data_IF_231421478047
#
_entry.id   IF_231421478047
#
_cell.length_a   1.000
_cell.length_b   1.000
_cell.length_c   1.000
_cell.angle_alpha   90.00
_cell.angle_beta   90.00
_cell.angle_gamma   90.00
#
_symmetry.space_group_name_H-M   'P 1'
#
loop_
_entity.id
_entity.type
_entity.pdbx_description
1 polymer ?
#
# COMPACT_ATOMS: atom_id res chain seq x y z
N UNK A 1 -24.20 -8.21 -15.74
CA UNK A 1 -24.04 -8.60 -14.30
C UNK A 1 -22.52 -8.11 -14.07
N UNK A 2 -22.56 -7.81 -12.78
CA UNK A 2 -21.05 -7.58 -12.38
C UNK A 2 -21.31 -9.47 -11.11
N UNK A 3 -20.63 -10.31 -11.15
CA UNK A 3 -20.51 -11.31 -10.26
C UNK A 3 -20.13 -10.63 -9.20
N UNK A 4 -20.91 -11.03 -8.17
CA UNK A 4 -20.84 -11.50 -6.75
C UNK A 4 -20.84 -12.21 -6.50
N UNK A 5 -20.21 -13.10 -5.52
CA UNK A 5 -20.07 -14.43 -5.36
C UNK A 5 -21.21 -14.10 -3.74
N UNK A 6 -22.16 -15.43 -3.78
CA UNK A 6 -22.91 -15.14 -2.95
C UNK A 6 -22.65 -15.28 -1.49
N UNK A 7 -23.41 -14.30 -0.84
CA UNK A 7 -22.20 -14.44 0.89
C UNK A 7 -22.70 -15.37 1.27
N UNK A 8 -21.72 -16.51 1.71
CA UNK A 8 -21.96 -17.64 3.21
C UNK A 8 -22.37 -16.90 4.23
N UNK A 9 -23.50 -16.93 4.63
CA UNK A 9 -23.69 -16.29 5.96
C UNK A 9 -23.83 -16.79 7.68
N UNK A 10 -23.81 -18.20 7.10
CA UNK A 10 -23.22 -19.11 8.35
C UNK A 10 -21.64 -20.03 8.42
N UNK A 11 -20.91 -19.21 7.62
CA UNK A 11 -19.33 -19.51 7.39
C UNK A 11 -18.96 -17.67 8.18
N UNK A 12 -19.55 -16.88 8.49
CA UNK A 12 -19.21 -16.33 9.50
C UNK A 12 -18.12 -16.09 10.61
N UNK A 13 -17.03 -15.94 10.27
CA UNK A 13 -16.26 -15.92 12.12
C UNK A 13 -16.91 -15.66 12.82
N UNK A 14 -16.60 -16.17 14.00
CA UNK A 14 -18.09 -15.90 15.59
C UNK A 14 -16.39 -14.61 16.09
N UNK A 15 -15.37 -14.68 15.97
CA UNK A 15 -14.72 -13.78 16.52
C UNK A 15 -14.99 -12.46 16.23
N UNK A 16 -15.44 -12.52 14.72
CA UNK A 16 -16.07 -10.74 14.22
C UNK A 16 -17.20 -10.99 14.37
N UNK A 17 -18.16 -11.78 14.52
CA UNK A 17 -19.90 -12.18 15.04
C UNK A 17 -20.37 -11.33 16.28
N UNK A 18 -18.88 -11.18 17.05
CA UNK A 18 -18.88 -10.65 18.17
C UNK A 18 -18.93 -9.05 19.03
N UNK A 19 -18.72 -8.60 17.35
CA UNK A 19 -18.53 -6.98 17.61
C UNK A 19 -19.44 -6.38 17.16
N UNK A 20 -20.48 -4.97 17.44
CA UNK A 20 -21.14 -4.27 16.95
C UNK A 20 -20.41 -3.35 15.55
N UNK A 21 -19.69 -4.08 15.01
CA UNK A 21 -18.64 -3.34 13.58
C UNK A 21 -19.22 -3.42 12.12
N UNK A 22 -20.81 -4.23 12.48
CA UNK A 22 -21.27 -4.35 10.31
C UNK A 22 -21.74 -3.52 10.09
N UNK A 23 -21.82 -3.53 8.80
CA UNK A 23 -22.16 -2.75 7.24
C UNK A 23 -22.90 -3.65 6.65
N UNK A 24 -23.56 -3.23 5.73
CA UNK A 24 -24.12 -3.38 4.82
C UNK A 24 -23.16 -2.84 3.39
N UNK A 25 -23.17 -3.57 2.46
CA UNK A 25 -22.20 -2.59 1.56
C UNK A 25 -23.48 -2.60 0.20
N UNK A 26 -22.67 -1.84 -1.10
CA UNK A 26 -22.90 -1.93 -2.65
C UNK A 26 -22.00 -1.18 -3.55
N UNK A 27 -22.51 -1.58 -4.36
CA UNK A 27 -21.83 -1.00 -5.55
C UNK A 27 -22.49 0.40 -5.99
N UNK A 28 -21.24 1.35 -6.19
CA UNK A 28 -22.16 2.56 -6.74
C UNK A 28 -21.11 3.03 -7.67
N UNK A 29 -21.12 4.15 -8.36
CA UNK A 29 -19.96 4.81 -8.91
C UNK A 29 -19.87 5.95 -7.94
N UNK A 30 -18.06 5.64 -8.17
CA UNK A 30 -17.69 7.18 -7.24
C UNK A 30 -18.25 8.39 -7.26
N UNK A 31 -18.45 9.51 -6.65
CA UNK A 31 -19.51 10.89 -6.65
C UNK A 31 -18.76 11.58 -7.68
N UNK A 32 -17.16 11.50 -7.45
CA UNK A 32 -16.00 12.14 -7.99
C UNK A 32 -14.64 11.52 -8.62
N UNK A 33 -14.31 11.54 -9.54
CA UNK A 33 -13.42 10.50 -10.07
C UNK A 33 -13.76 9.96 -11.70
N UNK A 34 -13.27 9.05 -11.53
CA UNK A 34 -13.45 7.89 -12.72
C UNK A 34 -14.69 7.41 -12.25
N UNK A 35 -15.35 8.35 -12.75
CA UNK A 35 -17.22 7.25 -12.97
C UNK A 35 -17.35 5.93 -13.67
N UNK A 36 -16.23 5.76 -14.33
CA UNK A 36 -16.20 4.17 -14.95
C UNK A 36 -15.41 3.05 -13.81
N UNK A 37 -14.93 3.04 -12.89
CA UNK A 37 -14.55 2.64 -11.87
C UNK A 37 -15.65 2.15 -11.23
N UNK A 38 -15.97 1.01 -10.03
CA UNK A 38 -17.01 0.79 -9.42
C UNK A 38 -16.02 0.92 -8.05
N UNK A 39 -16.87 1.45 -7.09
CA UNK A 39 -16.73 1.61 -5.22
C UNK A 39 -17.83 0.63 -4.96
N UNK A 40 -17.25 0.14 -3.57
CA UNK A 40 -17.93 -0.92 -2.83
C UNK A 40 -18.24 0.15 -1.53
N UNK A 41 -19.37 0.76 -1.69
CA UNK A 41 -20.28 2.00 -0.70
C UNK A 41 -20.75 1.39 0.58
N UNK A 42 -19.89 0.92 1.82
CA UNK A 42 -20.54 1.06 3.30
C UNK A 42 -22.11 1.59 3.27
N UNK A 43 -23.02 0.84 3.84
CA UNK A 43 -24.02 1.34 3.93
C UNK A 43 -24.03 0.45 5.54
N UNK A 44 -25.36 1.65 6.29
CA UNK A 44 -25.83 1.61 7.52
C UNK A 44 -26.39 0.70 8.04
N UNK A 45 -26.91 -0.36 8.33
CA UNK A 45 -28.02 -1.09 8.49
C UNK A 45 -29.22 -0.70 9.08
N UNK A 46 -29.06 0.14 10.14
CA UNK A 46 -29.79 0.76 10.63
C UNK A 46 -30.23 1.61 10.11
N UNK A 47 -30.07 2.89 9.01
CA UNK A 47 -30.51 3.71 8.22
C UNK A 47 -30.73 3.73 6.81
N UNK A 48 -30.00 2.34 6.18
CA UNK A 48 -30.11 2.04 4.50
C UNK A 48 -29.09 3.18 3.95
N UNK A 49 -28.77 4.44 4.71
CA UNK A 49 -27.56 5.20 4.35
C UNK A 49 -25.88 4.92 4.22
N UNK A 50 -25.18 5.74 3.27
CA UNK A 50 -23.73 5.30 3.21
C UNK A 50 -23.49 5.76 4.65
N UNK A 51 -22.69 4.58 5.56
CA UNK A 51 -22.08 4.38 6.79
C UNK A 51 -20.83 5.25 6.74
N UNK A 52 -20.46 5.63 7.74
CA UNK A 52 -18.85 6.36 7.52
C UNK A 52 -17.99 5.51 8.57
N UNK A 53 -16.86 4.63 7.90
CA UNK A 53 -16.12 3.68 8.61
C UNK A 53 -15.36 4.53 9.94
N UNK A 54 -15.38 6.02 10.42
CA UNK A 54 -14.95 5.99 11.65
C UNK A 54 -16.19 6.53 12.45
N UNK A 55 -17.58 6.18 12.47
CA UNK A 55 -18.33 6.61 13.34
C UNK A 55 -18.84 5.44 13.70
N UNK A 56 -19.10 4.49 14.81
CA UNK A 56 -19.28 3.34 15.40
C UNK A 56 -21.02 3.60 15.39
N UNK A 57 -21.98 4.72 15.66
CA UNK A 57 -23.43 5.18 15.46
C UNK A 57 -23.76 4.71 13.97
N UNK A 58 -23.04 4.66 13.14
CA UNK A 58 -23.21 3.84 11.41
C UNK A 58 -23.05 2.75 11.24
N UNK A 59 -22.68 1.95 11.98
CA UNK A 59 -22.47 0.31 12.19
C UNK A 59 -23.82 -0.49 12.86
N UNK A 60 -23.73 -1.85 13.00
CA UNK A 60 -25.07 -2.35 13.74
C UNK A 60 -23.71 -3.78 14.25
N UNK A 61 -24.56 -4.75 15.29
CA UNK A 61 -24.41 -6.32 15.56
C UNK A 61 -24.59 -6.71 13.88
N UNK A 62 -24.13 -7.82 14.18
CA UNK A 62 -23.82 -9.09 12.64
C UNK A 62 -25.29 -9.47 12.26
N UNK A 63 -26.40 -9.38 13.15
CA UNK A 63 -27.73 -9.98 12.87
C UNK A 63 -28.96 -8.88 12.10
N UNK A 64 -28.74 -7.93 12.44
CA UNK A 64 -29.49 -6.16 12.10
C UNK A 64 -28.84 -6.07 10.65
N UNK A 65 -27.51 -6.28 10.42
CA UNK A 65 -26.72 -6.18 9.23
C UNK A 65 -27.57 -7.50 8.41
N UNK A 66 -27.55 -8.67 8.49
CA UNK A 66 -27.76 -9.56 7.73
C UNK A 66 -29.64 -10.02 7.24
N UNK A 67 -30.13 -9.02 8.71
CA UNK A 67 -31.79 -8.90 8.49
C UNK A 67 -31.80 -7.60 7.27
N UNK A 68 -31.23 -6.98 6.98
CA UNK A 68 -31.01 -5.37 6.11
C UNK A 68 -30.32 -6.00 5.13
N UNK A 69 -29.60 -6.88 4.59
CA UNK A 69 -28.99 -7.75 3.62
C UNK A 69 -30.35 -8.58 3.06
N UNK A 70 -30.69 -9.75 3.68
CA UNK A 70 -31.82 -10.13 2.98
C UNK A 70 -33.12 -9.39 2.72
N UNK A 71 -33.53 -8.54 3.75
CA UNK A 71 -34.93 -7.74 3.27
C UNK A 71 -34.86 -7.01 1.50
N UNK A 72 -35.42 -7.73 0.77
CA UNK A 72 -36.02 -7.37 -0.93
C UNK A 72 -35.50 -6.01 -1.23
N UNK A 73 -36.11 -5.16 -0.45
CA UNK A 73 -36.16 -3.93 -1.08
C UNK A 73 -34.81 -3.36 -0.53
N UNK A 74 -33.83 -3.39 -0.12
CA UNK A 74 -32.80 -2.94 0.01
C UNK A 74 -31.50 -3.49 -1.23
N UNK A 75 -30.85 -2.50 -2.22
CA UNK A 75 -30.53 -2.77 -3.37
C UNK A 75 -28.64 -3.09 -2.78
N UNK A 76 -28.51 -4.29 -1.33
CA UNK A 76 -27.09 -4.41 -1.03
C UNK A 76 -26.75 -5.49 -2.25
N UNK A 77 -24.78 -5.34 -2.19
CA UNK A 77 -24.49 -6.48 -2.48
C UNK A 77 -23.79 -7.49 -1.80
N UNK A 78 -23.88 -7.38 -0.50
CA UNK A 78 -23.46 -7.82 1.02
C UNK A 78 -23.43 -7.13 1.49
N UNK A 79 -22.57 -8.36 3.38
CA UNK A 79 -22.21 -6.94 4.32
C UNK A 79 -20.68 -7.14 4.77
N UNK A 80 -20.29 -6.24 5.41
CA UNK A 80 -18.82 -5.80 5.69
C UNK A 80 -18.60 -5.44 6.98
N UNK A 81 -17.68 -5.54 7.06
CA UNK A 81 -17.26 -5.59 8.75
C UNK A 81 -16.03 -4.63 8.68
N UNK A 82 -16.21 -3.23 9.97
CA UNK A 82 -15.59 -1.97 9.85
C UNK A 82 -14.28 -2.52 10.81
N UNK A 83 -13.09 -2.32 10.82
CA UNK A 83 -11.74 -2.12 11.39
C UNK A 83 -11.48 -0.53 12.34
N UNK A 84 -11.27 -1.19 13.51
CA UNK A 84 -10.60 -0.09 14.50
C UNK A 84 -9.99 -0.16 15.36
N UNK A 85 -9.40 0.81 15.54
CA UNK A 85 -7.78 0.68 16.56
C UNK A 85 -8.06 -0.07 17.90
N UNK A 86 -9.81 -0.20 18.28
CA UNK A 86 -9.45 -0.63 19.60
C UNK A 86 -10.26 -1.99 19.38
N UNK A 87 -10.25 -2.77 18.17
CA UNK A 87 -10.85 -4.35 18.32
C UNK A 87 -9.00 -4.74 17.49
N UNK A 88 -9.36 -6.44 17.74
CA UNK A 88 -7.59 -7.03 17.54
C UNK A 88 -7.47 -6.85 16.26
N UNK A 89 -7.99 -6.93 15.32
CA UNK A 89 -8.15 -7.77 13.56
C UNK A 89 -7.14 -6.85 12.67
N UNK A 90 -6.53 -7.70 12.21
CA UNK A 90 -6.40 -7.08 11.09
C UNK A 90 -6.16 -7.19 9.54
N UNK A 91 -7.12 -6.49 8.83
CA UNK A 91 -7.69 -7.14 7.53
C UNK A 91 -6.42 -7.14 5.84
N UNK A 92 -6.16 -8.27 5.57
CA UNK A 92 -5.00 -8.04 4.40
C UNK A 92 -6.20 -8.92 3.34
N UNK A 93 -5.91 -7.73 2.25
CA UNK A 93 -6.36 -7.67 1.08
C UNK A 93 -5.39 -8.27 -0.36
N UNK A 94 -5.76 -9.37 -0.98
CA UNK A 94 -5.00 -9.64 -2.13
C UNK A 94 -5.40 -9.55 -3.39
N UNK A 95 -5.41 -8.40 -4.24
CA UNK A 95 -6.08 -8.41 -5.40
C UNK A 95 -5.81 -9.10 -6.95
N UNK A 96 -6.36 -9.81 -7.51
CA UNK A 96 -6.08 -9.99 -8.71
C UNK A 96 -5.29 -11.50 -8.44
N UNK A 97 -5.21 -12.60 -7.73
CA UNK A 97 -4.18 -13.90 -7.13
C UNK A 97 -5.03 -14.87 -7.09
N UNK A 98 -6.03 -15.08 -7.75
CA UNK A 98 -7.28 -16.39 -7.42
C UNK A 98 -7.86 -16.28 -8.69
N UNK A 99 -8.26 -17.80 -8.84
CA UNK A 99 -8.64 -18.20 -10.15
C UNK A 99 -10.02 -19.08 -9.41
N UNK A 100 -10.94 -18.52 -9.52
CA UNK A 100 -12.16 -19.44 -9.02
C UNK A 100 -13.05 -20.82 -9.99
N UNK A 101 -12.13 -21.06 -11.42
CA UNK A 101 -12.52 -22.09 -11.97
C UNK A 101 -11.30 -23.14 -11.53
N UNK A 102 -10.02 -22.71 -10.91
CA UNK A 102 -9.32 -24.03 -10.89
C UNK A 102 -9.48 -24.34 -9.14
N UNK A 103 -9.46 -23.08 -8.34
CA UNK A 103 -9.67 -22.88 -6.84
C UNK A 103 -7.61 -22.45 -6.34
N UNK A 104 -7.45 -22.20 -7.22
CA UNK A 104 -6.16 -22.25 -7.31
C UNK A 104 -5.67 -20.40 -6.43
N UNK A 105 -4.87 -20.46 -6.62
CA UNK A 105 -3.92 -19.12 -5.80
C UNK A 105 -2.67 -18.90 -6.89
N UNK A 106 -2.35 -17.57 -6.99
CA UNK A 106 -0.94 -16.99 -7.60
C UNK A 106 -0.08 -17.59 -6.39
N UNK A 107 1.39 -18.27 -7.26
CA UNK A 107 2.23 -18.32 -5.90
C UNK A 107 2.82 -17.52 -4.95
N UNK A 108 2.90 -16.24 -5.36
CA UNK A 108 2.93 -14.76 -4.16
C UNK A 108 1.76 -14.88 -2.93
N UNK A 109 0.82 -14.79 -3.81
CA UNK A 109 -0.62 -15.36 -2.65
C UNK A 109 -0.73 -16.33 -1.78
N UNK A 110 -0.36 -17.32 -2.66
CA UNK A 110 -0.40 -18.84 -1.70
C UNK A 110 1.02 -18.89 -0.53
N UNK A 111 1.87 -18.44 -0.26
CA UNK A 111 3.32 -17.78 0.35
C UNK A 111 2.89 -16.95 0.99
N UNK A 112 1.81 -16.00 1.33
CA UNK A 112 0.86 -15.24 1.55
C UNK A 112 0.25 -16.12 2.51
N UNK A 113 -0.80 -16.42 2.29
CA UNK A 113 -1.69 -16.61 2.77
C UNK A 113 -1.01 -18.57 3.73
N UNK A 114 -0.21 -19.07 3.57
CA UNK A 114 0.31 -19.89 4.10
C UNK A 114 1.37 -19.42 5.43
N UNK A 115 1.96 -18.63 5.02
CA UNK A 115 2.42 -17.42 6.02
C UNK A 115 1.59 -17.12 7.05
N UNK A 116 0.59 -16.52 6.56
CA UNK A 116 -0.34 -15.81 8.03
C UNK A 116 -1.40 -17.10 8.14
N UNK A 117 -1.97 -17.76 7.65
CA UNK A 117 -2.75 -19.19 8.16
C UNK A 117 -3.63 -19.20 9.34
N UNK A 118 -4.06 -18.21 8.63
CA UNK A 118 -5.61 -17.43 9.44
C UNK A 118 -6.78 -17.52 8.54
N UNK A 119 -8.45 -16.95 9.12
CA UNK A 119 -9.46 -16.89 8.35
C UNK A 119 -9.11 -16.45 6.90
N UNK A 120 -9.42 -17.16 5.80
CA UNK A 120 -9.18 -16.41 4.65
C UNK A 120 -10.48 -16.70 3.71
N UNK A 121 -10.95 -15.83 2.84
CA UNK A 121 -12.02 -15.99 2.16
C UNK A 121 -11.74 -15.64 0.67
N UNK A 122 -12.97 -16.04 -0.56
CA UNK A 122 -12.28 -15.22 -1.58
C UNK A 122 -13.04 -14.12 -1.33
N UNK A 123 -12.58 -13.25 -2.20
CA UNK A 123 -13.47 -11.07 -2.18
C UNK A 123 -14.23 -11.34 -3.35
N UNK A 124 -15.48 -10.55 -2.85
CA UNK A 124 -16.88 -10.46 -4.06
C UNK A 124 -16.44 -10.94 -5.54
N UNK A 125 -15.33 -10.17 -5.93
CA UNK A 125 -15.29 -10.04 -7.29
C UNK A 125 -14.61 -11.80 -7.81
N UNK A 126 -14.46 -12.84 -7.27
CA UNK A 126 -14.03 -14.18 -7.46
C UNK A 126 -12.57 -13.71 -7.51
N UNK A 127 -11.56 -12.78 -7.76
CA UNK A 127 -10.42 -12.38 -8.12
C UNK A 127 -9.29 -12.90 -7.53
N UNK A 128 -9.81 -12.15 -6.15
CA UNK A 128 -8.78 -11.56 -5.19
C UNK A 128 -9.37 -12.52 -3.33
N UNK A 129 -8.07 -12.72 -2.73
CA UNK A 129 -8.62 -13.17 -1.37
C UNK A 129 -8.26 -12.58 -0.54
N UNK A 130 -9.18 -12.47 0.65
CA UNK A 130 -8.74 -11.81 2.09
C UNK A 130 -8.42 -12.57 3.19
N UNK A 131 -7.56 -11.95 4.06
CA UNK A 131 -7.03 -12.71 5.00
C UNK A 131 -7.67 -11.94 6.17
N UNK A 132 -7.83 -12.40 7.28
CA UNK A 132 -8.44 -11.63 8.89
C UNK A 132 -7.61 -12.33 9.43
N UNK A 133 -6.89 -11.42 10.49
CA UNK A 133 -6.36 -11.99 11.56
C UNK A 133 -6.17 -11.15 12.73
N UNK A 134 -5.91 -11.99 14.06
CA UNK A 134 -5.91 -11.21 15.05
C UNK A 134 -3.96 -10.51 15.22
N UNK A 135 -4.07 -9.72 15.85
CA UNK A 135 -2.28 -8.62 16.54
C UNK A 135 -2.28 -8.47 17.87
N UNK A 136 -1.80 -8.51 18.50
CA UNK A 136 -1.77 -7.64 19.76
C UNK A 136 -0.67 -6.29 19.59
N UNK A 137 -0.43 -6.34 18.43
CA UNK A 137 0.71 -5.12 18.25
C UNK A 137 0.06 -4.35 16.83
N UNK A 138 0.38 -2.76 17.51
CA UNK A 138 -0.16 -1.80 16.50
C UNK A 138 0.14 -2.23 14.86
N UNK A 139 -0.32 -2.96 13.87
CA UNK A 139 -0.14 -3.04 12.25
C UNK A 139 -0.33 -1.44 11.51
N UNK A 140 0.69 -1.50 10.77
CA UNK A 140 0.31 0.45 10.47
C UNK A 140 -0.74 -0.51 9.15
N UNK A 141 -1.67 0.59 8.80
CA UNK A 141 -2.13 0.69 7.41
C UNK A 141 -1.30 1.18 6.05
N UNK A 142 -1.13 0.27 4.94
CA UNK A 142 -0.52 0.33 3.85
C UNK A 142 -0.75 -0.44 2.83
N UNK A 143 -0.77 0.15 1.53
CA UNK A 143 -0.65 -0.21 -0.12
C UNK A 143 0.45 -0.33 -0.64
N UNK A 144 0.47 -1.54 -1.63
CA UNK A 144 1.70 -1.71 -2.64
C UNK A 144 0.72 -2.15 -3.78
N UNK A 145 0.65 -1.74 -4.82
CA UNK A 145 -0.54 -1.97 -6.30
C UNK A 145 0.63 -2.91 -6.96
N UNK A 146 1.53 -3.37 -6.91
CA UNK A 146 2.40 -4.42 -7.24
C UNK A 146 3.01 -5.05 -6.13
N UNK A 147 2.60 -6.55 -5.57
CA UNK A 147 1.66 -7.21 -6.33
C UNK A 147 -0.08 -6.85 -6.17
N UNK A 148 -0.30 -6.18 -5.51
CA UNK A 148 -1.36 -5.93 -5.16
C UNK A 148 -2.11 -6.48 -3.74
N UNK A 149 -1.52 -6.09 -2.94
CA UNK A 149 -1.29 -6.06 -1.27
C UNK A 149 -2.03 -4.39 -0.69
N UNK A 150 -2.65 -4.74 0.27
CA UNK A 150 -3.12 -3.72 0.94
C UNK A 150 -3.48 -4.77 2.38
N UNK A 151 -3.17 -3.96 3.53
CA UNK A 151 -3.13 -4.16 4.96
C UNK A 151 -3.69 -3.12 5.80
N UNK A 152 -4.94 -3.35 6.64
CA UNK A 152 -5.51 -2.46 7.31
C UNK A 152 -6.14 -2.95 8.56
N UNK A 153 -5.60 -2.27 9.47
CA UNK A 153 -6.11 -2.66 10.75
C UNK A 153 -7.26 -1.35 11.54
N UNK A 154 -7.21 -0.04 10.92
CA UNK A 154 -8.25 0.67 11.48
C UNK A 154 -8.73 1.48 9.81
N UNK A 155 -9.82 2.07 10.08
CA UNK A 155 -10.39 2.93 9.21
C UNK A 155 -10.69 2.79 7.99
N UNK A 156 -11.13 1.47 7.93
CA UNK A 156 -11.16 1.07 6.66
C UNK A 156 -12.35 -0.70 7.25
N UNK A 157 -13.36 -0.97 6.30
CA UNK A 157 -14.47 -1.73 6.28
C UNK A 157 -14.00 -2.97 5.05
N UNK A 158 -13.62 -3.87 5.37
CA UNK A 158 -13.56 -5.11 4.54
C UNK A 158 -15.00 -5.76 4.13
N UNK A 159 -15.33 -5.69 2.98
CA UNK A 159 -16.46 -6.83 2.86
C UNK A 159 -16.18 -8.43 3.04
N UNK A 160 -17.25 -8.85 3.74
CA UNK A 160 -17.21 -10.37 4.05
C UNK A 160 -18.20 -10.77 3.19
N UNK A 161 -17.63 -12.08 2.39
CA UNK A 161 -18.19 -12.73 1.84
C UNK A 161 -18.60 -14.78 2.34
N UNK A 162 -17.97 -14.65 3.75
CA UNK A 162 -17.85 -16.52 4.05
C UNK A 162 -17.81 -17.38 3.09
N UNK A 163 -16.89 -17.30 2.29
CA UNK A 163 -16.57 -18.10 0.93
C UNK A 163 -14.94 -18.34 1.51
N UNK A 164 -15.25 -19.01 2.57
CA UNK A 164 -13.87 -19.76 2.91
C UNK A 164 -12.79 -20.49 2.12
N UNK A 165 -11.47 -20.04 2.15
CA UNK A 165 -10.61 -20.87 1.95
C UNK A 165 -9.76 -21.41 2.80
N UNK A 166 -9.66 -22.73 2.84
CA UNK A 166 -8.56 -23.68 4.08
C UNK A 166 -9.02 -24.09 4.97
N UNK A 167 -8.49 -24.49 6.02
CA UNK A 167 -9.31 -25.22 7.43
C UNK A 167 -8.98 -24.05 8.41
N UNK A 168 -8.89 -22.84 8.46
CA UNK A 168 -8.72 -22.17 9.50
C UNK A 168 -10.74 -21.44 9.08
N UNK A 169 -11.55 -21.54 10.32
CA UNK A 169 -12.13 -21.05 10.24
C UNK A 169 -12.81 -19.67 11.14
N UNK A 170 -11.56 -19.48 11.96
CA UNK A 170 -11.11 -18.10 12.67
C UNK A 170 -10.14 -17.26 12.64
N UNK A 171 -10.38 -15.86 12.41
CA UNK A 171 -9.35 -14.81 12.87
C UNK A 171 -8.27 -15.69 13.85
N UNK A 172 -6.99 -16.03 13.90
CA UNK A 172 -6.56 -16.27 15.01
C UNK A 172 -5.21 -15.72 15.26
N UNK A 173 -4.25 -15.58 16.32
CA UNK A 173 -3.46 -14.70 16.87
C UNK A 173 -1.94 -14.65 15.58
N UNK A 174 -1.54 -14.22 15.03
CA UNK A 174 -0.59 -14.05 14.10
C UNK A 174 0.21 -12.85 14.27
N UNK A 175 0.87 -11.87 15.29
CA UNK A 175 1.63 -11.08 15.41
C UNK A 175 2.83 -11.27 15.15
N UNK A 176 3.48 -11.90 15.10
CA UNK A 176 4.78 -12.37 14.20
C UNK A 176 4.72 -12.61 13.02
N UNK A 177 3.66 -13.23 12.34
CA UNK A 177 3.48 -13.70 10.83
C UNK A 177 3.18 -11.85 9.95
N UNK A 178 2.19 -11.36 10.81
CA UNK A 178 1.75 -10.11 10.21
C UNK A 178 2.68 -9.07 10.17
N UNK A 179 3.71 -8.89 11.21
CA UNK A 179 4.47 -8.06 11.65
C UNK A 179 6.02 -8.36 10.32
N UNK A 180 6.34 -9.84 9.94
CA UNK A 180 7.20 -9.95 9.77
C UNK A 180 6.66 -9.88 7.87
N UNK A 181 5.59 -10.21 7.30
CA UNK A 181 5.12 -9.75 6.22
C UNK A 181 4.96 -8.19 5.71
N UNK A 182 4.15 -7.46 6.72
CA UNK A 182 4.49 -6.26 6.72
C UNK A 182 6.10 -5.52 6.55
N UNK A 183 6.94 -6.13 7.40
CA UNK A 183 8.00 -5.29 7.34
C UNK A 183 8.41 -6.12 5.64
N UNK A 184 8.58 -7.15 5.13
CA UNK A 184 9.06 -7.89 3.84
C UNK A 184 8.17 -7.02 2.79
N UNK A 185 6.88 -6.56 2.93
CA UNK A 185 6.43 -6.11 1.73
C UNK A 185 6.34 -4.18 1.91
N UNK A 186 6.47 -4.26 2.62
CA UNK A 186 6.52 -2.21 3.77
C UNK A 186 7.33 -1.97 4.35
N UNK A 187 8.49 -2.32 3.45
CA UNK A 187 9.73 -1.92 4.38
C UNK A 187 10.06 -0.27 4.75
N UNK A 188 10.29 -0.46 5.76
CA UNK A 188 10.48 0.97 6.30
C UNK A 188 11.52 1.55 5.92
N UNK A 189 11.34 2.72 5.35
CA UNK A 189 12.49 3.31 4.41
C UNK A 189 13.49 3.44 5.83
N UNK A 190 14.23 3.07 6.66
CA UNK A 190 15.02 2.86 8.06
C UNK A 190 15.19 1.71 8.57
N UNK A 191 14.81 0.58 8.03
CA UNK A 191 14.63 -0.36 9.30
C UNK A 191 15.50 -1.86 8.76
N UNK A 192 16.41 -1.58 7.87
CA UNK A 192 17.69 -1.96 7.93
C UNK A 192 18.38 -1.32 8.81
N UNK A 193 19.04 -0.74 9.52
CA UNK A 193 19.76 0.46 10.03
C UNK A 193 19.93 -0.38 11.75
N UNK A 194 20.00 -1.34 11.91
CA UNK A 194 20.59 -1.95 13.11
C UNK A 194 21.70 -2.74 12.81
N UNK A 195 23.01 -2.32 13.34
CA UNK A 195 24.09 -2.94 12.51
C UNK A 195 24.60 -3.01 11.26
N UNK A 196 24.95 -2.18 10.26
CA UNK A 196 26.06 -2.05 9.78
C UNK A 196 26.32 -0.66 10.00
N UNK A 197 27.57 -1.02 11.16
CA UNK A 197 28.84 0.30 11.14
C UNK A 197 29.35 0.34 10.03
N UNK A 198 27.99 1.64 9.42
CA UNK A 198 28.83 2.83 8.40
C UNK A 198 29.63 3.50 9.29
N UNK A 199 31.07 3.00 9.29
CA UNK A 199 32.50 3.40 9.35
C UNK A 199 32.18 4.93 8.24
N UNK A 200 32.64 5.74 8.11
CA UNK A 200 32.51 6.75 7.08
C UNK A 200 33.95 6.78 6.42
N UNK A 201 33.61 5.94 5.52
CA UNK A 201 34.70 5.16 4.61
C UNK A 201 34.61 5.78 2.90
N UNK A 202 35.12 6.83 3.02
CA UNK A 202 34.76 7.49 1.15
C UNK A 202 33.22 7.67 0.71
N UNK A 203 32.97 8.81 1.28
CA UNK A 203 32.13 9.39 -0.11
C UNK A 203 33.09 10.04 -1.15
N UNK A 204 32.54 9.34 -2.04
CA UNK A 204 32.88 9.43 -3.13
C UNK A 204 32.51 10.71 -3.79
N UNK A 205 32.90 11.84 -3.33
CA UNK A 205 32.60 13.21 -3.51
C UNK A 205 33.15 13.38 -5.19
N UNK A 206 32.42 12.55 -6.29
CA UNK A 206 32.76 13.51 -7.27
C UNK A 206 31.80 14.78 -7.64
N UNK A 207 32.13 16.04 -8.16
CA UNK A 207 31.53 17.00 -8.77
C UNK A 207 30.42 16.60 -9.21
N UNK A 208 29.32 17.51 -8.52
CA UNK A 208 28.11 18.02 -9.14
C UNK A 208 27.58 17.73 -10.96
N UNK A 209 29.14 18.70 -11.42
CA UNK A 209 29.54 18.89 -12.51
C UNK A 209 29.64 17.88 -13.27
N UNK A 210 30.24 16.82 -12.99
CA UNK A 210 30.92 15.51 -13.96
C UNK A 210 29.88 14.47 -13.59
N UNK A 211 28.56 14.75 -12.67
CA UNK A 211 27.41 13.74 -12.20
C UNK A 211 26.32 14.42 -13.60
N UNK A 212 25.58 15.33 -13.45
CA UNK A 212 25.21 16.08 -14.67
C UNK A 212 25.53 15.17 -15.77
N UNK A 213 27.10 15.94 -15.90
CA UNK A 213 27.35 15.64 -17.58
C UNK A 213 27.77 14.12 -18.00
N UNK A 214 27.77 13.05 -17.20
CA UNK A 214 27.90 11.70 -17.28
C UNK A 214 25.92 11.40 -17.17
N UNK A 215 25.40 11.50 -16.88
CA UNK A 215 23.78 11.39 -16.54
C UNK A 215 22.86 11.93 -18.06
N UNK A 216 23.42 13.18 -18.50
CA UNK A 216 23.13 13.62 -19.76
C UNK A 216 23.59 12.72 -21.31
N UNK A 217 24.59 12.02 -20.70
CA UNK A 217 25.68 11.54 -22.07
C UNK A 217 25.03 10.08 -21.89
N UNK A 218 24.22 9.65 -21.09
CA UNK A 218 23.52 8.12 -20.61
C UNK A 218 22.35 8.09 -22.10
N UNK A 219 22.85 6.42 -22.21
CA UNK A 219 21.58 5.81 -23.13
C UNK A 219 20.17 6.29 -22.82
N UNK A 220 19.44 6.92 -21.65
CA UNK A 220 18.66 7.35 -21.14
C UNK A 220 18.50 9.02 -20.95
N UNK A 221 19.76 9.67 -21.39
CA UNK A 221 19.78 10.93 -20.53
C UNK A 221 18.78 11.93 -21.35
N UNK A 222 17.99 11.34 -22.23
CA UNK A 222 16.85 12.71 -22.92
C UNK A 222 16.00 12.48 -21.72
N UNK A 223 15.64 11.70 -21.23
CA UNK A 223 15.02 11.47 -19.91
C UNK A 223 14.94 12.56 -18.71
N UNK A 224 16.58 11.81 -18.41
CA UNK A 224 17.11 13.42 -17.22
C UNK A 224 16.89 14.43 -17.42
N UNK A 225 17.58 15.06 -18.65
CA UNK A 225 17.32 16.24 -19.74
C UNK A 225 15.55 16.93 -19.27
N UNK A 226 15.10 16.03 -19.80
CA UNK A 226 13.45 16.29 -19.82
C UNK A 226 13.08 16.76 -18.23
N UNK A 227 13.37 16.16 -17.50
CA UNK A 227 13.08 15.92 -16.13
C UNK A 227 13.85 17.42 -15.48
N UNK A 228 15.23 17.32 -15.68
CA UNK A 228 15.92 18.38 -15.31
C UNK A 228 15.15 20.28 -15.68
N UNK A 229 14.44 20.22 -16.98
CA UNK A 229 14.00 21.01 -17.14
C UNK A 229 12.25 21.38 -16.75
N UNK A 230 11.99 20.38 -15.88
CA UNK A 230 10.41 20.80 -15.94
C UNK A 230 9.72 19.93 -16.49
N UNK A 231 9.98 18.87 -17.45
CA UNK A 231 9.04 18.12 -18.23
C UNK A 231 8.27 17.16 -17.42
N UNK A 232 7.21 17.01 -17.43
CA UNK A 232 6.42 16.05 -16.83
C UNK A 232 5.55 14.86 -17.94
N UNK A 233 5.76 14.67 -18.95
CA UNK A 233 5.39 14.30 -19.92
C UNK A 233 5.59 12.66 -19.92
N UNK A 234 6.53 12.11 -19.35
CA UNK A 234 7.21 10.95 -18.65
C UNK A 234 6.46 10.35 -17.62
N UNK A 235 5.00 10.76 -17.01
CA UNK A 235 5.13 11.02 -15.98
C UNK A 235 3.04 11.27 -15.65
N UNK A 236 2.51 11.00 -16.47
CA UNK A 236 1.22 11.22 -17.09
C UNK A 236 0.72 12.73 -16.12
N UNK A 237 1.62 13.44 -16.70
CA UNK A 237 1.57 14.91 -16.08
C UNK A 237 1.52 15.18 -14.34
N UNK A 238 2.13 13.99 -13.39
CA UNK A 238 2.29 13.90 -12.16
C UNK A 238 3.66 14.31 -11.96
N UNK A 239 2.95 15.91 -10.86
CA UNK A 239 4.43 16.39 -10.16
C UNK A 239 5.12 15.44 -9.47
N UNK A 240 4.69 14.62 -8.51
CA UNK A 240 5.02 13.59 -7.69
C UNK A 240 5.73 12.76 -8.02
N UNK A 241 5.41 11.70 -9.67
CA UNK A 241 6.40 10.99 -9.62
C UNK A 241 7.52 11.37 -10.61
N UNK A 242 7.07 12.86 -11.20
CA UNK A 242 8.51 13.55 -11.65
C UNK A 242 9.43 13.72 -10.95
N UNK A 243 9.12 14.55 -9.83
CA UNK A 243 10.12 14.34 -8.15
C UNK A 243 10.58 13.08 -8.13
N UNK A 244 10.01 11.90 -8.23
CA UNK A 244 10.66 10.60 -7.50
C UNK A 244 11.53 10.10 -8.50
N UNK A 245 11.10 10.11 -10.23
CA UNK A 245 11.71 10.01 -10.92
C UNK A 245 13.12 10.50 -11.55
N UNK A 246 13.54 12.36 -11.40
CA UNK A 246 14.31 12.39 -11.05
C UNK A 246 15.39 12.22 -9.59
N UNK A 247 14.77 12.04 -9.12
CA UNK A 247 15.73 11.76 -7.32
C UNK A 247 16.26 10.28 -8.14
N UNK A 248 15.45 9.07 -8.23
CA UNK A 248 16.48 7.99 -9.58
C UNK A 248 17.36 7.94 -9.41
N UNK A 249 17.39 8.70 -10.67
CA UNK A 249 18.41 8.68 -11.60
C UNK A 249 19.31 9.39 -11.05
N UNK A 250 19.07 10.70 -10.11
CA UNK A 250 20.02 11.20 -9.55
C UNK A 250 20.92 10.21 -8.22
N UNK A 251 19.89 9.47 -7.32
CA UNK A 251 20.61 8.74 -6.84
C UNK A 251 21.69 7.23 -7.46
N UNK A 252 20.90 7.08 -8.56
CA UNK A 252 22.20 6.12 -9.44
C UNK A 252 23.68 6.84 -9.47
N UNK A 253 23.35 8.09 -9.73
CA UNK A 253 24.45 8.67 -10.06
C UNK A 253 25.39 8.93 -8.86
N UNK A 254 24.58 9.42 -8.21
CA UNK A 254 25.62 9.95 -6.63
C UNK A 254 26.02 9.04 -5.82
N UNK A 255 24.92 7.83 -5.79
CA UNK A 255 25.12 6.56 -4.78
C UNK A 255 24.27 7.23 -3.75
N UNK A 256 24.11 6.43 -2.80
CA UNK A 256 23.63 6.64 -1.02
C UNK A 256 24.00 8.35 -0.46
N UNK A 257 23.84 9.47 -1.24
CA UNK A 257 24.47 10.81 -0.62
C UNK A 257 23.07 11.15 -0.82
N UNK A 258 22.30 11.58 0.23
CA UNK A 258 21.28 12.54 0.71
C UNK A 258 21.16 14.09 0.09
N UNK A 259 22.48 13.80 0.74
CA UNK A 259 23.04 16.01 0.68
C UNK A 259 23.44 16.25 -1.26
N UNK A 260 23.84 15.41 -1.77
CA UNK A 260 24.28 15.77 -3.16
C UNK A 260 23.10 15.55 -4.00
N UNK A 261 21.95 15.04 -4.12
CA UNK A 261 20.93 14.33 -4.87
C UNK A 261 19.56 15.85 -4.18
N UNK A 262 19.67 16.09 -3.01
CA UNK A 262 19.10 17.38 -2.32
C UNK A 262 19.59 18.88 -3.34
N UNK A 263 20.96 18.69 -3.12
CA UNK A 263 21.38 20.00 -3.74
C UNK A 263 21.47 20.02 -5.59
N UNK A 264 21.31 18.41 -6.32
CA UNK A 264 21.15 18.27 -7.68
C UNK A 264 19.57 18.62 -7.87
N UNK A 265 18.28 18.12 -7.25
CA UNK A 265 17.36 18.34 -7.44
C UNK A 265 16.58 19.51 -7.32
N UNK A 266 17.21 20.38 -6.45
CA UNK A 266 17.38 22.17 -6.45
C UNK A 266 17.63 22.79 -7.40
N UNK A 267 18.60 22.22 -8.38
CA UNK A 267 18.57 22.75 -9.95
C UNK A 267 17.73 22.50 -11.14
N UNK A 268 17.36 21.65 -10.51
CA UNK A 268 15.89 21.37 -11.69
C UNK A 268 15.01 21.98 -11.51
N UNK A 269 13.96 22.39 -12.55
CA UNK A 269 12.74 23.32 -12.88
C UNK A 269 11.53 22.48 -12.33
N UNK A 270 12.07 21.15 -11.60
CA UNK A 270 10.76 20.81 -10.71
C UNK A 270 11.05 20.73 -9.27
N UNK A 271 11.78 21.45 -9.01
CA UNK A 271 12.17 22.12 -7.61
C UNK A 271 10.99 23.16 -6.92
N UNK A 272 10.12 23.62 -5.94
CA UNK A 272 9.02 24.46 -5.51
C UNK A 272 9.20 24.06 -3.96
N UNK A 273 8.05 25.07 -3.38
CA UNK A 273 7.96 25.62 -1.88
C UNK A 273 7.92 23.85 -1.41
N UNK A 274 6.88 22.85 -1.82
CA UNK A 274 6.73 21.79 -1.56
C UNK A 274 7.47 21.37 -1.36
N UNK A 275 8.88 20.88 -1.42
CA UNK A 275 10.19 20.32 -1.37
C UNK A 275 10.44 20.59 0.32
N UNK A 276 10.18 21.52 0.80
CA UNK A 276 10.76 21.80 1.75
C UNK A 276 9.73 22.04 2.82
N UNK A 277 8.27 21.61 2.55
CA UNK A 277 7.42 21.26 3.72
C UNK A 277 7.40 19.96 4.66
N UNK A 278 7.09 20.08 5.82
CA UNK A 278 7.02 19.05 6.67
C UNK A 278 5.70 18.32 6.02
N UNK A 279 5.76 16.87 5.93
CA UNK A 279 4.81 15.94 4.96
C UNK A 279 4.07 15.13 6.00
N UNK A 280 5.53 14.85 7.23
CA UNK A 280 5.64 13.53 7.84
C UNK A 280 5.28 13.54 9.90
N UNK A 281 4.68 13.12 10.29
CA UNK A 281 4.50 13.63 11.96
C UNK A 281 6.08 13.52 12.53
N UNK A 282 6.80 13.04 11.86
CA UNK A 282 8.15 13.24 12.67
C UNK A 282 9.07 14.10 12.19
N UNK A 283 8.42 15.21 11.25
CA UNK A 283 8.80 16.46 10.94
C UNK A 283 9.77 16.21 9.67
N UNK A 284 9.46 15.02 8.69
CA UNK A 284 10.47 15.06 7.87
C UNK A 284 9.61 15.49 6.58
N UNK A 285 10.35 16.43 5.43
CA UNK A 285 10.12 17.17 4.42
C UNK A 285 9.68 16.12 3.12
N UNK A 286 8.84 16.69 2.60
CA UNK A 286 8.65 15.77 1.12
C UNK A 286 9.90 15.40 0.55
N UNK A 287 10.67 16.62 0.86
CA UNK A 287 12.17 16.44 -0.48
C UNK A 287 13.01 15.29 0.79
N UNK A 288 13.18 15.63 1.72
CA UNK A 288 14.02 14.39 2.32
C UNK A 288 13.17 12.90 2.29
N UNK A 289 11.88 12.63 2.47
CA UNK A 289 11.25 11.84 2.28
C UNK A 289 11.17 11.19 0.36
N UNK A 290 11.02 11.96 -0.27
CA UNK A 290 11.78 11.95 -2.03
C UNK A 290 13.16 11.15 -2.15
N UNK A 291 13.70 11.68 -1.77
CA UNK A 291 14.87 11.31 -1.98
C UNK A 291 15.43 10.23 -1.08
N UNK A 292 14.83 9.91 -0.16
CA UNK A 292 15.19 8.32 0.74
C UNK A 292 14.86 7.50 0.12
N UNK A 293 13.26 7.45 -0.47
CA UNK A 293 12.76 6.65 -0.65
C UNK A 293 13.00 6.06 -2.22
N UNK A 294 14.23 7.53 -3.37
CA UNK A 294 14.95 7.46 -4.54
C UNK A 294 15.92 6.07 -4.28
N UNK A 295 17.24 6.65 -3.13
CA UNK A 295 18.31 6.02 -2.50
C UNK A 295 17.69 4.15 -2.23
N UNK A 296 16.53 4.32 -1.83
CA UNK A 296 16.12 2.86 -1.07
C UNK A 296 15.61 2.23 -2.32
N UNK A 297 15.12 2.47 -3.75
CA UNK A 297 15.02 1.72 -4.56
C UNK A 297 15.30 1.35 -5.46
N UNK A 298 17.01 1.95 -5.00
CA UNK A 298 18.08 1.36 -6.11
C UNK A 298 18.53 0.01 -5.73
N UNK A 299 18.14 -0.20 -4.31
CA UNK A 299 18.75 -1.29 -4.17
C UNK A 299 20.09 -2.06 -3.92
N UNK A 300 20.62 -0.78 -3.59
CA UNK A 300 22.67 -1.06 -3.84
C UNK A 300 23.31 -0.80 -5.07
N UNK A 301 22.20 -0.71 -6.49
CA UNK A 301 23.28 -0.59 -7.52
C UNK A 301 23.23 0.98 -8.03
N UNK A 302 24.17 1.56 -7.69
CA UNK A 302 24.72 2.42 -7.67
C UNK A 302 26.28 2.64 -8.91
N UNK A 303 26.37 4.00 -9.14
CA UNK A 303 27.40 4.15 -10.58
C UNK A 303 28.43 3.78 -9.58
N UNK A 304 29.35 3.45 -10.07
CA UNK A 304 30.77 3.48 -9.20
C UNK A 304 31.59 3.97 -9.95
N UNK A 305 32.19 5.48 -9.74
CA UNK A 305 33.18 6.45 -9.55
C UNK A 305 34.37 5.69 -9.89
N UNK A 306 35.38 5.66 -11.07
CA UNK A 306 36.52 5.30 -10.83
C UNK A 306 37.27 6.27 -10.06
N UNK A 307 37.60 5.60 -9.04
CA UNK A 307 38.54 6.36 -7.85
C UNK A 307 40.23 6.59 -8.62
N UNK A 308 40.42 7.94 -9.80
CA UNK A 308 41.73 8.26 -9.96
C UNK A 308 42.57 7.62 -9.30
N UNK A 309 43.32 6.95 -9.83
CA UNK A 309 44.80 6.65 -9.13
C UNK A 309 45.63 8.35 -9.32
N UNK A 310 45.35 8.78 -8.06
CA UNK A 310 46.45 10.36 -8.27
C UNK A 310 48.00 9.78 -8.96
N UNK A 311 48.37 10.25 -10.09
CA UNK A 311 49.49 10.04 -10.40
C UNK A 311 50.69 11.15 -9.71
N UNK A 312 51.27 10.62 -8.84
CA UNK A 312 51.97 11.02 -8.15
C UNK A 312 53.07 12.02 -9.46
#
# INVERSE_FOLDING_TARGET
MRPVIQTNLSAIPNRLAEHDQWVCWRYARPSSGNQHRWCKVPISPNTGKPAKVTSPSSWSDLGSAITCFEESDSNLDGIGFVFTHDDPFVGIDLDNCFDMNSGGMTPWAQLLVDELDSYTEVSPSGTGVKCILRSSKKVLGRRKSSPGIEIYSSGRFFTITGDQIGNQPEPVDRTEQILKVHAEHFPVAGSQISAINYQPTNLLTTPDSQIIKSAVSARNGTKFRDLMLGCLSHHQNNHSEADLGLCRILAFWCGPNPCQIDRLFRKSKLFRDKWDQSHFADGTTYGQATVQRAILAQGGTFFRWKIGKNRK
#
